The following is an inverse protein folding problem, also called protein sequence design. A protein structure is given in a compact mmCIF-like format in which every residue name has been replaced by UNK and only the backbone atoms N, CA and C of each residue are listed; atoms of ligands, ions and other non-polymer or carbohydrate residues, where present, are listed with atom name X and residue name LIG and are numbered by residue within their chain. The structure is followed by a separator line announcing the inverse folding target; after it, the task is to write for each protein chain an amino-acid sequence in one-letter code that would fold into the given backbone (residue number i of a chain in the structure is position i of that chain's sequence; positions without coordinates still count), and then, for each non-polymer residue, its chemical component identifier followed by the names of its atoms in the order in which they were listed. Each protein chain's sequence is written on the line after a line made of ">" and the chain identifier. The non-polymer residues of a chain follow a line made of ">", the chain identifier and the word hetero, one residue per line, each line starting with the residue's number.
data_IF_055995838671
#
_entry.id   IF_055995838671
#
_cell.length_a   1.000
_cell.length_b   1.000
_cell.length_c   1.000
_cell.angle_alpha   90.00
_cell.angle_beta   90.00
_cell.angle_gamma   90.00
#
_symmetry.space_group_name_H-M   'P 1'
#
loop_
_entity.id
_entity.type
_entity.pdbx_description
1 polymer ?
#
# COMPACT_ATOMS: atom_id res chain seq x y z
N UNK A 1 -2.31 12.15 -2.13
CA UNK A 1 -2.96 10.78 -1.55
C UNK A 1 -4.09 9.86 -1.93
N UNK A 2 -4.23 8.85 -2.03
CA UNK A 2 -4.81 7.53 -2.93
C UNK A 2 -6.78 8.06 -2.32
N UNK A 3 -7.59 8.69 -3.39
CA UNK A 3 -8.59 8.90 -2.53
C UNK A 3 -9.54 7.45 -2.16
N UNK A 4 -9.06 6.71 -2.92
CA UNK A 4 -9.28 4.72 -2.45
C UNK A 4 -9.03 4.55 -0.69
N UNK A 5 -7.91 5.37 -0.66
CA UNK A 5 -7.85 4.90 1.56
C UNK A 5 -8.36 5.77 2.02
N UNK A 6 -9.19 6.81 1.75
CA UNK A 6 -9.53 7.66 2.74
C UNK A 6 -10.94 7.79 2.91
N UNK A 7 -11.74 6.64 1.58
CA UNK A 7 -13.20 5.96 1.48
C UNK A 7 -12.94 4.64 1.77
N UNK A 8 -11.89 3.97 1.86
CA UNK A 8 -11.58 2.66 2.70
C UNK A 8 -11.73 2.92 4.53
N UNK A 9 -10.64 4.00 4.38
CA UNK A 9 -10.33 4.11 6.49
C UNK A 9 -11.57 4.45 6.80
N UNK A 10 -12.72 5.69 6.47
CA UNK A 10 -13.41 6.42 6.58
C UNK A 10 -15.11 5.19 6.95
N UNK A 11 -15.22 4.43 5.51
CA UNK A 11 -16.13 3.46 5.75
C UNK A 11 -16.00 2.13 6.92
N UNK A 12 -14.92 2.16 7.10
CA UNK A 12 -14.16 1.08 7.99
C UNK A 12 -14.48 1.92 9.45
N UNK A 13 -14.23 2.84 9.46
CA UNK A 13 -13.98 3.48 10.73
C UNK A 13 -15.58 3.39 10.94
N UNK A 14 -16.23 4.10 10.08
CA UNK A 14 -17.57 4.01 10.70
C UNK A 14 -18.56 2.78 10.37
N UNK A 15 -18.37 1.52 10.28
CA UNK A 15 -18.88 0.61 10.05
C UNK A 15 -18.58 0.14 11.83
N UNK A 16 -17.40 0.72 12.67
CA UNK A 16 -16.98 0.31 13.74
C UNK A 16 -17.81 0.48 15.28
N UNK A 17 -18.64 1.73 15.08
CA UNK A 17 -19.52 3.02 15.69
C UNK A 17 -20.10 2.07 16.55
N UNK A 18 -21.00 1.11 16.21
CA UNK A 18 -22.03 0.06 16.61
C UNK A 18 -21.45 -0.99 17.03
N UNK A 19 -20.24 -1.53 17.00
CA UNK A 19 -19.75 -2.68 17.02
C UNK A 19 -19.60 -2.86 18.79
N UNK A 20 -19.88 -3.77 19.42
CA UNK A 20 -19.78 -4.19 20.78
C UNK A 20 -17.86 -5.27 20.68
N UNK A 21 -17.21 -4.68 21.91
CA UNK A 21 -15.95 -5.03 21.90
C UNK A 21 -16.00 -6.86 23.00
N UNK A 22 -15.61 -7.57 21.63
CA UNK A 22 -16.00 -9.01 21.81
C UNK A 22 -14.17 -9.13 22.39
N UNK A 23 -13.93 -9.68 23.55
CA UNK A 23 -12.79 -10.34 24.11
C UNK A 23 -12.04 -11.61 22.82
N UNK A 24 -11.23 -11.41 22.40
CA UNK A 24 -10.35 -11.80 21.13
C UNK A 24 -11.23 -11.96 20.24
N UNK A 25 -11.85 -11.37 19.46
CA UNK A 25 -12.72 -11.66 18.60
C UNK A 25 -12.59 -9.91 17.81
N UNK A 26 -12.44 -8.98 18.40
CA UNK A 26 -12.47 -7.18 18.27
C UNK A 26 -13.80 -6.67 18.18
N UNK A 27 -13.96 -5.62 17.79
CA UNK A 27 -15.25 -5.12 18.06
C UNK A 27 -16.22 -5.62 16.87
N UNK A 28 -17.45 -6.45 17.16
CA UNK A 28 -18.12 -7.28 16.64
C UNK A 28 -19.30 -6.68 16.21
N UNK A 29 -19.95 -5.97 15.39
CA UNK A 29 -20.85 -5.24 14.73
C UNK A 29 -22.00 -6.17 14.17
N UNK A 30 -23.05 -6.16 14.84
CA UNK A 30 -24.71 -7.12 14.54
C UNK A 30 -25.18 -6.24 13.56
N UNK A 31 -25.07 -4.47 13.04
CA UNK A 31 -26.02 -4.36 12.79
C UNK A 31 -25.66 -4.38 11.14
N UNK A 32 -26.42 -5.23 9.88
CA UNK A 32 -26.41 -5.40 8.99
C UNK A 32 -25.78 -4.08 8.12
N UNK A 33 -26.50 -2.83 8.09
CA UNK A 33 -26.18 -1.57 7.47
C UNK A 33 -24.54 -1.24 8.16
N UNK A 34 -24.00 -1.38 8.73
CA UNK A 34 -22.84 -1.33 9.63
C UNK A 34 -21.19 -2.27 8.74
N UNK A 35 -22.22 -3.61 9.19
CA UNK A 35 -21.33 -4.61 7.99
C UNK A 35 -21.28 -4.43 6.77
N UNK A 36 -22.42 -4.09 6.09
CA UNK A 36 -22.40 -3.39 4.31
C UNK A 36 -21.00 -1.94 4.46
N UNK A 37 -21.06 -1.33 5.69
CA UNK A 37 -20.01 -0.30 5.21
C UNK A 37 -18.63 -0.80 5.60
N UNK A 38 -18.75 -1.68 6.69
CA UNK A 38 -17.55 -2.49 7.18
C UNK A 38 -16.74 -3.33 5.34
N UNK A 39 -17.68 -3.57 4.81
CA UNK A 39 -17.81 -4.53 3.16
C UNK A 39 -16.74 -3.42 2.40
N UNK A 40 -17.35 -2.24 2.25
CA UNK A 40 -17.03 -1.16 1.76
C UNK A 40 -15.70 -0.63 1.70
N UNK A 41 -15.44 -0.45 2.72
CA UNK A 41 -14.09 -0.30 3.60
C UNK A 41 -13.17 -1.20 3.72
N UNK A 42 -13.14 -2.23 3.58
CA UNK A 42 -12.36 -3.15 3.58
C UNK A 42 -11.86 -3.60 1.78
N UNK A 43 -12.65 -3.45 1.22
CA UNK A 43 -13.03 -3.76 -0.51
C UNK A 43 -11.70 -1.77 -0.72
N UNK A 44 -12.05 -1.42 -0.11
CA UNK A 44 -11.20 0.40 -0.14
C UNK A 44 -9.38 0.33 0.46
N UNK A 45 -9.56 -0.62 1.41
CA UNK A 45 -8.22 -0.92 1.85
C UNK A 45 -7.40 -1.64 1.22
N UNK A 46 -8.05 -2.82 0.90
CA UNK A 46 -7.59 -3.81 0.14
C UNK A 46 -7.04 -3.52 -1.26
N UNK A 47 -7.40 -2.52 -2.17
CA UNK A 47 -6.99 -1.92 -3.30
C UNK A 47 -6.22 -1.01 -3.65
N UNK A 48 -5.56 -0.75 -2.08
CA UNK A 48 -4.56 0.26 -2.21
C UNK A 48 -3.19 -0.29 -2.44
N UNK A 49 -2.62 -1.56 -2.25
CA UNK A 49 -1.74 -1.91 -2.89
C UNK A 49 -1.74 -2.07 -4.75
N UNK A 50 -2.84 -2.39 -5.20
CA UNK A 50 -2.92 -2.33 -6.64
C UNK A 50 -3.05 -1.13 -7.14
N UNK A 51 -3.63 -0.17 -6.75
CA UNK A 51 -3.81 1.16 -6.94
C UNK A 51 -2.87 1.83 -7.32
N UNK A 52 -1.42 1.65 -5.59
CA UNK A 52 -0.16 2.08 -6.05
C UNK A 52 0.58 1.89 -7.23
N UNK A 53 0.73 0.77 -7.46
CA UNK A 53 1.51 -0.24 -8.75
C UNK A 53 0.55 0.43 -9.95
N UNK A 54 -0.53 0.96 -10.14
CA UNK A 54 -1.31 1.50 -10.88
C UNK A 54 -0.45 2.87 -11.24
N UNK A 55 -0.77 3.46 -10.47
CA UNK A 55 -0.21 5.00 -10.72
C UNK A 55 1.38 5.14 -10.74
N UNK A 56 2.27 4.24 -10.17
CA UNK A 56 3.50 4.51 -10.30
C UNK A 56 3.94 4.08 -11.98
N UNK A 57 2.89 3.13 -12.44
CA UNK A 57 3.12 2.29 -13.67
C UNK A 57 2.64 3.72 -14.75
N UNK A 58 1.67 4.16 -14.08
CA UNK A 58 0.63 5.42 -15.11
C UNK A 58 1.98 6.40 -14.63
N UNK A 59 2.72 6.58 -13.79
CA UNK A 59 3.99 8.10 -14.02
C UNK A 59 4.72 7.87 -15.12
N UNK A 60 5.70 6.52 -15.53
CA UNK A 60 6.03 6.18 -16.38
C UNK A 60 5.35 5.71 -17.92
N UNK A 61 4.35 5.25 -18.04
CA UNK A 61 3.76 5.48 -19.31
C UNK A 61 2.68 6.15 -19.96
N UNK A 62 2.42 6.34 -19.01
CA UNK A 62 0.83 7.37 -19.09
C UNK A 62 -0.18 6.23 -18.49
N UNK A 63 -1.94 6.74 -19.52
CA UNK A 63 -2.69 5.98 -19.58
C UNK A 63 -2.58 4.24 -20.24
N UNK A 64 -1.94 4.17 -20.76
CA UNK A 64 -2.08 1.98 -21.09
C UNK A 64 -0.77 1.73 -20.18
N UNK A 65 -0.64 2.29 -19.44
CA UNK A 65 0.46 1.94 -18.48
C UNK A 65 -0.56 1.30 -17.08
N UNK A 66 -1.35 1.98 -16.85
CA UNK A 66 -2.42 1.86 -15.63
C UNK A 66 -2.78 0.27 -15.53
N UNK A 67 -3.39 -0.31 -16.65
CA UNK A 67 -4.14 -1.61 -16.21
C UNK A 67 -2.97 -2.47 -16.13
N UNK A 68 -1.55 -2.56 -16.87
CA UNK A 68 -0.71 -3.46 -16.25
C UNK A 68 -0.28 -3.34 -14.80
N UNK A 69 0.16 -1.97 -14.64
CA UNK A 69 0.38 -1.76 -12.69
C UNK A 69 -0.75 -2.28 -12.16
N UNK A 70 -1.91 -2.37 -12.04
CA UNK A 70 -3.06 -2.53 -11.49
C UNK A 70 -3.00 -4.22 -11.43
N UNK A 71 -3.16 -4.48 -12.29
CA UNK A 71 -3.26 -6.10 -12.45
C UNK A 71 -1.80 -6.82 -11.98
N UNK A 72 -0.73 -6.17 -11.92
CA UNK A 72 0.26 -7.04 -11.66
C UNK A 72 0.64 -6.90 -9.87
N UNK A 73 0.03 -5.14 -9.63
CA UNK A 73 0.01 -5.10 -8.28
C UNK A 73 -0.81 -5.75 -7.40
N UNK A 74 -1.86 -6.13 -7.82
CA UNK A 74 -3.02 -6.90 -7.25
C UNK A 74 -2.37 -8.40 -7.18
N UNK A 75 -1.75 -8.74 -8.12
CA UNK A 75 -0.90 -10.29 -7.91
C UNK A 75 0.24 -9.80 -6.79
N UNK A 76 0.56 -8.51 -6.76
CA UNK A 76 1.63 -8.68 -5.10
C UNK A 76 0.97 -8.98 -4.22
N UNK A 77 -0.40 -8.46 -3.93
CA UNK A 77 -0.93 -8.36 -2.83
C UNK A 77 -2.19 -9.71 -2.28
N UNK A 78 -2.14 -10.41 -3.64
CA UNK A 78 -2.84 -11.77 -3.65
C UNK A 78 -1.83 -12.59 -3.20
N UNK A 79 -1.91 -13.85 -2.26
CA UNK A 79 -1.10 -14.79 -2.32
C UNK A 79 -0.96 -16.08 -3.33
N UNK A 80 0.12 -15.85 -4.10
CA UNK A 80 0.31 -15.97 -5.20
C UNK A 80 1.49 -17.32 -5.52
N UNK A 81 2.02 -18.68 -6.68
CA UNK A 81 2.54 -19.14 -6.87
C UNK A 81 3.09 -20.55 -5.75
N UNK A 82 3.46 -21.30 -6.10
CA UNK A 82 3.87 -22.41 -5.40
C UNK A 82 3.58 -22.52 -3.71
N UNK A 83 3.87 -21.50 -3.21
CA UNK A 83 3.98 -21.36 -2.09
C UNK A 83 3.48 -20.15 -1.33
N UNK A 84 2.33 -20.07 -1.62
CA UNK A 84 1.40 -19.14 -1.32
C UNK A 84 2.23 -17.85 -0.49
N UNK A 85 3.14 -16.88 -1.73
CA UNK A 85 3.94 -16.10 -1.44
C UNK A 85 3.10 -14.70 -1.51
N UNK A 86 2.96 -13.64 -0.70
CA UNK A 86 2.11 -12.14 -0.75
C UNK A 86 3.81 -11.55 -0.49
N UNK A 87 3.65 -11.12 -1.88
CA UNK A 87 5.08 -9.79 -1.91
C UNK A 87 4.98 -7.87 -1.33
N UNK A 88 3.52 -8.15 -1.22
CA UNK A 88 2.57 -6.88 -0.93
C UNK A 88 3.24 -5.83 -1.45
N UNK A 89 3.73 -4.64 -0.33
CA UNK A 89 3.51 -3.31 -1.13
C UNK A 89 5.21 -3.15 -1.75
N UNK A 90 6.07 -4.13 -1.55
CA UNK A 90 7.49 -3.86 -2.21
C UNK A 90 7.49 -4.47 -2.70
N UNK A 91 6.70 -5.81 -3.64
CA UNK A 91 6.50 -6.71 -4.51
C UNK A 91 5.85 -5.12 -5.60
N UNK A 92 4.65 -4.16 -5.06
CA UNK A 92 3.78 -3.47 -5.80
C UNK A 92 4.56 -2.51 -6.38
N UNK A 93 5.26 -2.13 -5.24
CA UNK A 93 6.11 -1.09 -5.84
C UNK A 93 7.50 -1.30 -7.15
N UNK A 94 8.15 -2.64 -6.78
CA UNK A 94 8.58 -2.94 -7.90
C UNK A 94 7.90 -3.35 -9.48
N UNK A 95 6.74 -3.93 -9.26
CA UNK A 95 6.03 -4.21 -10.41
C UNK A 95 5.29 -3.42 -11.18
N UNK A 96 4.88 -2.01 -10.29
CA UNK A 96 4.39 -1.25 -10.96
C UNK A 96 5.15 -0.42 -11.57
N UNK A 97 7.10 -0.32 -11.62
CA UNK A 97 8.12 0.45 -11.85
C UNK A 97 8.19 -0.47 -13.16
N UNK A 98 8.26 -2.08 -12.99
CA UNK A 98 8.31 -3.06 -14.06
C UNK A 98 7.45 -2.66 -15.43
N UNK A 99 6.34 -2.99 -14.88
CA UNK A 99 5.11 -2.95 -15.71
C UNK A 99 4.75 -1.10 -16.63
N UNK A 100 5.46 -0.49 -15.87
CA UNK A 100 5.49 1.00 -16.43
C UNK A 100 6.49 0.96 -17.06
N UNK A 101 7.76 0.67 -17.32
CA UNK A 101 9.09 0.14 -18.20
C UNK A 101 8.72 -0.21 -19.81
N UNK A 102 7.84 -1.66 -19.17
CA UNK A 102 7.61 -2.89 -20.26
C UNK A 102 6.42 -2.25 -20.95
N UNK A 103 5.30 -1.14 -20.21
CA UNK A 103 4.35 -0.68 -21.16
C UNK A 103 4.83 0.57 -22.14
N UNK A 104 5.95 1.10 -21.60
CA UNK A 104 6.62 1.97 -22.53
C UNK A 104 7.44 1.62 -23.84
N UNK A 105 7.73 0.27 -23.18
CA UNK A 105 8.81 -0.65 -24.20
C UNK A 105 7.75 -0.82 -25.16
N UNK A 106 6.90 -1.26 -25.29
CA UNK A 106 5.37 -2.17 -26.21
C UNK A 106 4.98 -0.84 -26.92
N UNK A 107 5.02 0.36 -26.14
CA UNK A 107 4.56 1.48 -26.55
C UNK A 107 5.43 2.11 -28.12
N UNK A 108 6.89 1.93 -28.04
CA UNK A 108 7.62 2.02 -28.94
C UNK A 108 7.60 1.26 -30.52
N UNK A 109 6.52 0.22 -29.97
CA UNK A 109 6.12 -0.73 -31.86
C UNK A 109 5.51 0.35 -32.31
N UNK A 110 6.29 0.31 -33.57
CA UNK A 110 5.90 1.04 -35.14
C UNK A 110 4.62 -0.24 -35.21
N UNK A 111 3.69 0.08 -36.12
CA UNK A 111 1.96 0.02 -35.76
C UNK A 111 1.87 0.16 -37.28
N UNK A 112 1.18 -0.44 -37.85
CA UNK A 112 0.33 0.23 -39.44
C UNK A 112 -1.18 1.26 -38.69
N UNK A 113 -1.32 2.29 -39.71
CA UNK A 113 -1.86 3.28 -39.04
C UNK A 113 -3.64 2.61 -38.56
N UNK A 114 -4.28 1.84 -38.81
CA UNK A 114 -5.20 1.03 -38.66
C UNK A 114 -5.26 0.17 -37.11
N UNK A 115 -3.92 -0.30 -36.63
CA UNK A 115 -3.63 -0.61 -35.36
C UNK A 115 -3.34 0.84 -33.94
N UNK A 116 -2.97 1.80 -34.39
CA UNK A 116 -2.42 2.62 -34.15
C UNK A 116 -3.94 3.45 -32.66
N UNK A 117 -4.81 3.32 -32.43
CA UNK A 117 -6.50 3.09 -31.76
C UNK A 117 -6.37 2.16 -30.52
N UNK A 118 -5.92 0.76 -31.69
CA UNK A 118 -5.83 -0.54 -30.84
C UNK A 118 -4.59 -1.02 -29.65
N UNK A 119 -3.70 -0.32 -30.10
CA UNK A 119 -2.56 -0.39 -28.57
C UNK A 119 -2.56 -0.22 -27.70
N UNK A 120 -2.84 1.61 -27.15
CA UNK A 120 -3.14 1.67 -25.98
C UNK A 120 -3.96 1.21 -25.17
N UNK A 121 -5.51 0.56 -25.80
CA UNK A 121 -6.59 0.18 -25.29
C UNK A 121 -6.27 -1.18 -25.15
N UNK A 122 -5.82 -2.21 -26.06
CA UNK A 122 -5.81 -3.81 -26.04
C UNK A 122 -4.42 -4.32 -26.05
N UNK A 123 -3.40 -3.66 -27.10
CA UNK A 123 -2.03 -4.39 -27.00
C UNK A 123 -1.26 -4.28 -26.23
N UNK A 124 -0.72 -2.92 -25.38
CA UNK A 124 -0.11 -2.87 -24.51
C UNK A 124 -0.39 -3.26 -23.25
N UNK A 125 -1.47 -3.14 -22.55
CA UNK A 125 -2.28 -3.69 -21.32
C UNK A 125 -2.18 -5.46 -21.69
N UNK A 126 -2.61 -5.83 -22.74
CA UNK A 126 -2.42 -7.37 -22.46
C UNK A 126 -1.05 -7.90 -22.47
N UNK A 127 0.20 -7.23 -23.18
CA UNK A 127 1.54 -7.75 -23.40
C UNK A 127 2.59 -7.34 -22.17
N UNK A 128 1.98 -6.29 -21.92
CA UNK A 128 2.48 -5.71 -20.78
C UNK A 128 2.16 -6.64 -19.25
N UNK A 129 1.09 -6.63 -19.33
CA UNK A 129 0.56 -7.64 -17.89
C UNK A 129 1.05 -9.20 -18.13
N UNK A 130 1.14 -9.60 -19.16
CA UNK A 130 1.65 -10.85 -19.20
C UNK A 130 2.91 -11.17 -19.10
N UNK A 131 3.66 -10.22 -20.01
CA UNK A 131 5.43 -10.19 -19.82
C UNK A 131 5.44 -10.20 -18.12
N UNK A 132 5.39 -9.07 -17.35
CA UNK A 132 5.72 -8.65 -16.30
C UNK A 132 4.93 -9.83 -15.09
N UNK A 133 3.64 -9.73 -15.52
CA UNK A 133 2.93 -11.10 -14.49
C UNK A 133 3.50 -12.97 -14.99
N UNK A 134 4.33 -12.89 -15.71
CA UNK A 134 4.84 -14.39 -16.06
C UNK A 134 6.58 -13.90 -15.64
N UNK A 135 7.04 -12.74 -15.88
CA UNK A 135 8.33 -12.82 -14.72
C UNK A 135 7.88 -12.70 -13.29
N UNK A 136 6.65 -11.90 -12.94
CA UNK A 136 6.64 -12.67 -11.63
C UNK A 136 6.49 -13.47 -10.68
N UNK A 137 5.46 -14.45 -11.36
CA UNK A 137 5.23 -15.37 -10.94
C UNK A 137 6.59 -16.94 -11.01
N UNK A 138 7.76 -16.54 -12.18
CA UNK A 138 8.56 -17.93 -11.88
C UNK A 138 9.49 -17.09 -11.45
N UNK A 139 10.02 -15.61 -11.65
CA UNK A 139 11.20 -15.57 -11.12
C UNK A 139 11.68 -14.27 -9.66
N UNK A 140 10.56 -13.43 -9.81
CA UNK A 140 10.15 -12.30 -8.81
C UNK A 140 9.65 -12.42 -7.31
N UNK A 141 8.64 -13.69 -7.76
CA UNK A 141 8.21 -13.90 -5.98
C UNK A 141 8.63 -14.65 -5.01
N UNK A 142 9.81 -15.49 -5.17
CA UNK A 142 10.48 -16.13 -4.05
C UNK A 142 11.39 -14.92 -3.72
N UNK A 143 12.39 -14.41 -4.53
CA UNK A 143 13.14 -13.29 -3.89
C UNK A 143 13.00 -11.99 -2.93
N UNK A 144 11.61 -11.47 -3.87
CA UNK A 144 11.02 -10.34 -3.28
C UNK A 144 10.05 -10.65 -1.58
N UNK A 145 9.24 -12.07 -2.03
CA UNK A 145 8.77 -12.41 -0.82
C UNK A 145 9.80 -12.70 0.46
N UNK A 146 11.13 -13.25 0.38
CA UNK A 146 11.78 -13.11 1.21
C UNK A 146 12.56 -11.62 1.75
N UNK A 147 12.50 -10.77 0.94
CA UNK A 147 13.40 -9.79 1.28
C UNK A 147 11.79 -8.80 2.00
N UNK A 148 10.90 -9.70 2.11
CA UNK A 148 9.53 -8.74 2.60
C UNK A 148 9.33 -9.60 4.26
N UNK A 149 9.76 -11.17 4.15
CA UNK A 149 9.43 -11.23 5.41
C UNK A 149 10.01 -10.94 6.10
N UNK A 150 11.67 -10.56 5.95
CA UNK A 150 12.88 -10.23 6.39
C UNK A 150 12.41 -8.88 6.77
N UNK A 151 12.22 -8.25 6.05
CA UNK A 151 11.48 -6.42 6.94
C UNK A 151 10.35 -6.44 7.87
N UNK A 152 9.32 -7.47 7.33
CA UNK A 152 7.86 -7.43 8.69
C UNK A 152 8.84 -8.08 10.07
N UNK A 153 9.88 -8.76 9.35
CA UNK A 153 10.47 -9.76 10.94
C UNK A 153 10.70 -8.49 11.53
N UNK A 154 11.71 -7.43 10.94
CA UNK A 154 12.53 -6.44 11.48
C UNK A 154 11.47 -5.78 12.00
N UNK A 155 10.83 -4.91 11.21
CA UNK A 155 9.98 -4.58 11.95
C UNK A 155 8.86 -5.16 13.41
N UNK A 156 8.58 -5.89 13.32
CA UNK A 156 7.70 -6.59 14.52
C UNK A 156 8.65 -6.73 15.60
N UNK A 157 9.82 -7.25 15.72
CA UNK A 157 10.73 -6.85 16.82
C UNK A 157 11.08 -5.20 17.12
N UNK A 158 10.70 -4.81 16.52
CA UNK A 158 11.23 -3.09 16.83
C UNK A 158 9.90 -2.67 17.52
N UNK A 159 8.55 -2.89 17.36
CA UNK A 159 7.14 -2.51 17.87
C UNK A 159 7.21 -3.09 19.03
N UNK A 160 7.99 -4.29 19.29
CA UNK A 160 7.82 -4.48 21.42
C UNK A 160 8.78 -3.78 21.81
N UNK A 161 10.02 -3.54 21.27
CA UNK A 161 11.37 -3.39 22.23
C UNK A 161 11.79 -1.84 22.33
N UNK A 162 11.37 -1.14 21.04
CA UNK A 162 12.15 0.25 20.44
C UNK A 162 10.77 0.57 19.82
N UNK A 163 9.37 0.41 20.05
CA UNK A 163 8.48 1.26 19.32
C UNK A 163 8.51 3.00 19.29
N UNK A 164 9.00 3.41 20.62
CA UNK A 164 8.99 4.39 20.83
C UNK A 164 10.44 5.14 19.98
N UNK A 165 11.17 4.47 19.59
CA UNK A 165 12.03 4.87 18.25
C UNK A 165 11.95 5.32 17.02
N UNK A 166 11.28 4.28 16.68
CA UNK A 166 10.73 4.12 15.62
C UNK A 166 9.75 5.19 15.69
N UNK A 167 8.86 5.82 16.80
CA UNK A 167 8.23 6.61 16.34
C UNK A 167 8.73 8.63 16.68
N UNK A 168 9.64 8.01 17.31
CA UNK A 168 10.69 9.73 17.04
C UNK A 168 11.46 9.92 16.20
N UNK A 169 11.81 9.11 14.94
CA UNK A 169 12.27 8.91 14.02
C UNK A 169 11.03 9.40 12.88
N UNK A 170 9.99 8.30 12.83
CA UNK A 170 8.53 9.40 11.95
C UNK A 170 8.46 9.93 12.58
N UNK A 171 8.40 11.05 13.61
CA UNK A 171 8.05 12.17 14.01
C UNK A 171 9.30 13.05 13.62
N UNK A 172 10.70 13.06 13.58
CA UNK A 172 11.46 14.04 12.97
C UNK A 172 11.51 14.09 11.58
N UNK A 173 11.12 12.80 10.67
CA UNK A 173 11.14 13.01 9.29
C UNK A 173 9.46 13.77 9.38
N UNK A 174 8.80 13.89 9.59
CA UNK A 174 7.50 14.66 9.63
C UNK A 174 8.25 16.17 10.01
N UNK A 175 8.85 16.37 10.79
CA UNK A 175 8.71 17.80 11.60
C UNK A 175 10.16 18.55 10.61
N UNK A 176 10.93 17.87 9.68
CA UNK A 176 12.42 18.23 9.06
C UNK A 176 12.07 19.25 8.16
N UNK A 177 11.02 18.39 7.23
CA UNK A 177 10.70 19.50 5.87
C UNK A 177 9.35 19.91 6.03
N UNK A 178 8.26 19.88 6.96
CA UNK A 178 6.99 20.22 7.21
C UNK A 178 5.92 19.95 5.88
N UNK A 179 6.03 18.88 5.31
CA UNK A 179 5.03 18.56 4.45
C UNK A 179 6.32 18.20 2.91
N UNK A 180 7.60 18.71 2.52
CA UNK A 180 8.63 18.38 1.33
C UNK A 180 8.77 16.94 1.63
N UNK A 181 9.68 16.42 0.61
CA UNK A 181 9.78 15.14 0.12
C UNK A 181 10.01 14.30 1.41
N UNK A 182 10.96 14.69 2.08
CA UNK A 182 11.36 13.83 3.47
C UNK A 182 9.97 13.15 4.14
N UNK A 183 9.13 14.08 4.25
CA UNK A 183 7.75 13.95 4.64
C UNK A 183 6.88 13.21 4.22
N UNK A 184 6.66 13.12 2.86
CA UNK A 184 6.31 12.50 1.43
C UNK A 184 6.42 10.64 1.40
N UNK A 185 7.89 10.65 1.88
CA UNK A 185 8.36 9.42 2.08
C UNK A 185 8.00 8.94 2.88
N UNK A 186 8.12 9.28 4.66
CA UNK A 186 7.87 8.74 5.36
C UNK A 186 6.06 8.64 5.51
N UNK A 187 4.98 9.43 4.95
CA UNK A 187 4.22 8.84 4.83
C UNK A 187 3.91 7.53 3.50
N UNK A 188 4.87 7.36 2.62
CA UNK A 188 4.46 6.32 2.08
C UNK A 188 4.88 5.08 2.62
N UNK A 189 6.03 4.92 3.49
CA UNK A 189 6.85 4.39 4.16
C UNK A 189 5.27 3.94 5.33
N UNK A 190 5.00 4.56 6.05
CA UNK A 190 4.06 4.30 6.96
C UNK A 190 2.57 3.92 6.17
N UNK A 191 2.05 4.32 4.99
CA UNK A 191 1.11 3.69 4.47
C UNK A 191 1.16 2.47 3.70
N UNK A 192 2.47 2.22 3.28
CA UNK A 192 3.03 0.89 3.29
C UNK A 192 2.89 -0.66 4.13
N UNK A 193 3.26 0.20 5.66
CA UNK A 193 3.23 -1.21 6.42
C UNK A 193 2.05 -1.25 7.00
N UNK A 194 1.05 0.05 7.04
CA UNK A 194 -0.47 -0.36 7.45
C UNK A 194 -1.40 -1.16 5.95
N UNK A 195 -0.60 -1.11 4.86
CA UNK A 195 -1.10 -2.79 3.70
C UNK A 195 -0.61 -3.93 4.18
N UNK A 196 0.56 -4.33 5.07
CA UNK A 196 0.95 -5.24 5.37
C UNK A 196 0.44 -5.52 6.70
N UNK A 197 -0.75 -5.05 7.39
CA UNK A 197 -1.39 -4.91 8.35
C UNK A 197 -0.73 -4.65 10.21
N UNK A 198 0.55 -3.93 9.51
CA UNK A 198 1.28 -2.95 10.63
C UNK A 198 0.76 -1.68 11.09
N UNK A 199 -0.42 -1.48 11.82
CA UNK A 199 -0.99 -0.10 11.94
C UNK A 199 -0.19 0.81 13.17
N UNK A 200 0.53 0.97 13.89
CA UNK A 200 0.85 1.27 14.79
C UNK A 200 2.44 2.33 14.51
N UNK A 201 3.05 1.78 13.25
CA UNK A 201 4.05 3.55 12.68
C UNK A 201 3.24 4.43 12.42
N UNK A 202 1.95 3.86 11.59
CA UNK A 202 1.00 4.73 10.81
C UNK A 202 0.17 5.21 11.71
N UNK A 203 -0.55 5.33 12.96
CA UNK A 203 -0.87 5.92 14.18
C UNK A 203 -0.17 6.79 14.42
N UNK A 204 1.41 6.28 14.84
CA UNK A 204 1.98 7.52 15.58
C UNK A 204 2.73 8.55 15.19
N UNK A 205 2.48 8.34 12.98
CA UNK A 205 3.33 9.67 12.54
C UNK A 205 1.85 10.68 11.94
N UNK A 206 0.70 9.96 12.13
CA UNK A 206 -0.45 10.54 11.72
C UNK A 206 -0.58 11.78 12.70
N UNK A 207 -0.11 11.48 14.29
CA UNK A 207 -0.77 11.81 15.55
C UNK A 207 0.43 12.97 15.40
N UNK A 208 1.83 12.67 15.16
CA UNK A 208 2.82 13.58 15.18
C UNK A 208 2.45 14.85 14.30
N UNK A 209 2.30 14.65 12.85
CA UNK A 209 1.63 15.91 12.13
C UNK A 209 -0.02 16.99 12.85
N UNK A 210 -1.01 15.91 13.32
CA UNK A 210 -1.68 16.80 13.87
C UNK A 210 -1.02 17.77 14.94
N UNK A 211 -0.60 17.57 15.73
CA UNK A 211 0.79 18.61 16.34
C UNK A 211 1.93 19.67 15.90
N UNK A 212 1.82 20.62 14.73
CA UNK A 212 2.68 20.75 14.38
C UNK A 212 2.93 22.35 15.34
N UNK A 213 3.29 22.23 16.54
CA UNK A 213 4.42 22.91 17.37
C UNK A 213 5.41 22.35 17.65
N UNK A 214 6.10 21.98 18.04
CA UNK A 214 7.86 21.17 18.13
C UNK A 214 8.23 20.59 19.45
N UNK A 215 7.11 21.39 20.54
CA UNK A 215 7.38 21.33 22.01
C UNK A 215 6.37 20.16 22.58
N UNK A 216 5.58 19.29 21.69
CA UNK A 216 4.74 18.35 22.25
C UNK A 216 5.13 16.58 21.89
N UNK A 217 5.79 16.28 21.16
CA UNK A 217 6.67 15.30 20.59
C UNK A 217 6.61 14.33 21.62
N UNK A 218 7.11 14.21 23.00
CA UNK A 218 7.54 13.51 24.34
C UNK A 218 6.07 13.46 24.61
N UNK A 219 5.03 13.79 24.91
CA UNK A 219 3.97 13.14 25.30
C UNK A 219 3.26 11.94 24.90
N UNK A 220 3.30 11.76 23.67
CA UNK A 220 2.43 10.76 22.70
C UNK A 220 2.84 9.50 23.04
N UNK A 221 3.84 9.47 23.09
CA UNK A 221 4.43 8.10 23.46
C UNK A 221 3.86 7.40 24.51
N UNK A 222 3.69 7.78 25.76
CA UNK A 222 3.06 7.20 26.34
C UNK A 222 1.46 7.13 25.96
N UNK A 223 0.61 7.66 25.04
CA UNK A 223 -0.60 7.48 24.99
C UNK A 223 -0.76 6.25 23.46
N UNK A 224 -0.03 6.15 22.78
CA UNK A 224 0.44 4.68 21.95
C UNK A 224 1.09 3.47 22.58
N UNK A 225 1.59 3.51 23.61
CA UNK A 225 1.72 2.44 24.16
C UNK A 225 1.25 1.80 24.94
N UNK A 226 -0.15 2.74 25.49
CA UNK A 226 -1.10 2.46 26.49
C UNK A 226 -2.38 1.40 25.59
N UNK A 227 -2.46 1.55 23.92
CA UNK A 227 -3.62 1.40 23.35
C UNK A 227 -2.90 -0.11 22.75
N UNK A 228 -2.10 -0.56 23.14
CA UNK A 228 -1.89 -1.99 22.92
C UNK A 228 -2.14 -3.14 23.67
#
# INVERSE_FOLDING_TARGET
>A
MMPVVVVGGICLALSLIGGEPVAGKGMVVTNPFLLNLGAIGSAGLGMMIPVLAAYISYSIAGKPGLTPGLITGFMASTPLGADHVVTGFLGAMLLGILSGYVAKWVKTWKVGKALMPVMPILIIPIVSSCIVGMLYLYVLIGPIGIAMKWLVSMLSNMQGSSGVVLGLILGAMAAFDMGGPVNKTATAFTLALMAEGIYGPNGAYRIGLCYSPPGHCSLNVYFSAQMG
#
